data_IF_097216274610
#
_entry.id   IF_097216274610
#
_cell.length_a   1.000
_cell.length_b   1.000
_cell.length_c   1.000
_cell.angle_alpha   90.00
_cell.angle_beta   90.00
_cell.angle_gamma   90.00
#
_symmetry.space_group_name_H-M   'P 1'
#
loop_
_entity.id
_entity.type
_entity.pdbx_description
1 polymer ?
#
# COMPACT_ATOMS: atom_id res chain seq x y z
N UNK A 1 -7.99 -20.04 -5.39
CA UNK A 1 -7.98 -19.11 -6.97
C UNK A 1 -6.56 -19.71 -7.43
N UNK A 2 -6.22 -19.96 -9.00
CA UNK A 2 -5.43 -20.27 -9.75
C UNK A 2 -5.24 -18.94 -10.85
N UNK A 3 -4.22 -18.57 -11.30
CA UNK A 3 -3.75 -17.88 -12.02
C UNK A 3 -2.54 -18.10 -13.11
N UNK A 4 -2.54 -17.34 -14.52
CA UNK A 4 -1.17 -17.35 -15.22
C UNK A 4 -0.38 -16.05 -14.98
N UNK A 5 1.22 -16.19 -14.94
CA UNK A 5 1.87 -15.29 -14.86
C UNK A 5 1.73 -13.93 -15.77
N UNK A 6 1.57 -12.79 -15.28
CA UNK A 6 1.16 -11.91 -16.24
C UNK A 6 2.30 -11.45 -16.96
N UNK A 7 2.21 -11.58 -18.80
CA UNK A 7 3.13 -11.11 -19.74
C UNK A 7 4.01 -10.05 -19.07
N UNK A 8 5.37 -9.77 -19.40
CA UNK A 8 6.44 -8.76 -19.33
C UNK A 8 7.01 -8.91 -17.78
N UNK A 9 7.90 -7.93 -17.73
CA UNK A 9 9.10 -7.87 -17.06
C UNK A 9 8.76 -6.73 -15.41
N UNK A 10 7.85 -6.52 -15.89
CA UNK A 10 7.51 -5.02 -14.76
C UNK A 10 7.06 -5.68 -13.44
N UNK A 11 7.22 -4.72 -12.38
CA UNK A 11 7.11 -5.42 -10.76
C UNK A 11 5.44 -5.52 -10.75
N UNK A 12 5.31 -6.37 -10.10
CA UNK A 12 3.60 -6.76 -9.82
C UNK A 12 3.27 -6.52 -8.37
N UNK A 13 2.20 -6.46 -8.20
CA UNK A 13 1.59 -6.31 -6.90
C UNK A 13 0.13 -6.92 -6.93
N UNK A 14 -0.69 -7.03 -5.94
CA UNK A 14 -2.19 -7.47 -5.96
C UNK A 14 -2.86 -6.43 -5.08
N UNK A 15 -3.79 -5.45 -6.07
CA UNK A 15 -4.73 -4.72 -5.30
C UNK A 15 -5.75 -5.45 -4.23
N UNK A 16 -5.78 -5.30 -2.99
CA UNK A 16 -5.92 -5.69 -2.05
C UNK A 16 -7.24 -4.85 -1.75
N UNK A 17 -7.73 -3.59 -2.23
CA UNK A 17 -8.60 -2.91 -1.85
C UNK A 17 -10.20 -3.12 -1.56
N UNK A 18 -10.62 -4.59 -2.36
CA UNK A 18 -11.76 -5.11 -1.20
C UNK A 18 -11.64 -5.64 -0.48
N UNK A 19 -10.51 -6.16 0.04
CA UNK A 19 -10.05 -6.41 1.33
C UNK A 19 -10.24 -5.83 2.54
N UNK A 20 -10.16 -6.91 3.73
CA UNK A 20 -10.43 -6.28 4.93
C UNK A 20 -8.57 -6.50 5.81
N UNK A 21 -7.96 -7.77 6.10
CA UNK A 21 -7.15 -7.73 6.73
C UNK A 21 -6.75 -9.12 6.73
N UNK A 22 -5.23 -9.64 6.92
CA UNK A 22 -5.16 -11.02 6.53
C UNK A 22 -3.65 -11.04 6.31
N UNK A 23 -3.77 -11.94 5.72
CA UNK A 23 -2.13 -12.66 4.91
C UNK A 23 -2.50 -13.53 3.45
N UNK A 24 -1.23 -13.22 2.95
CA UNK A 24 -1.52 -13.55 1.68
C UNK A 24 -0.67 -14.57 1.21
N UNK A 25 -0.84 -16.01 0.08
CA UNK A 25 0.46 -17.05 -0.04
C UNK A 25 0.27 -16.98 -1.46
N UNK A 26 1.52 -16.93 -2.71
CA UNK A 26 1.52 -17.85 -3.56
C UNK A 26 2.28 -18.79 -3.96
N UNK A 27 1.85 -19.74 -4.98
CA UNK A 27 2.88 -21.52 -4.59
C UNK A 27 3.25 -21.58 -3.22
N UNK A 28 2.32 -21.61 -2.50
CA UNK A 28 2.98 -21.79 -0.97
C UNK A 28 4.16 -21.07 0.30
N UNK A 29 4.33 -20.04 -1.11
CA UNK A 29 5.72 -18.67 -0.37
C UNK A 29 4.18 -17.53 0.24
N UNK A 30 4.76 -16.75 1.63
CA UNK A 30 4.28 -16.01 1.98
C UNK A 30 4.26 -14.47 1.13
N UNK A 31 3.83 -13.85 1.07
CA UNK A 31 4.15 -12.35 0.47
C UNK A 31 3.68 -11.16 1.47
N UNK A 32 3.11 -11.48 3.02
CA UNK A 32 3.40 -11.06 3.82
C UNK A 32 1.83 -10.65 4.17
N UNK A 33 1.02 -9.52 5.18
CA UNK A 33 0.05 -9.14 5.59
C UNK A 33 -0.40 -8.08 5.06
N UNK A 34 -1.43 -8.08 4.66
CA UNK A 34 -2.12 -7.31 3.75
C UNK A 34 -3.28 -6.53 5.27
N UNK A 35 -3.44 -5.34 4.86
CA UNK A 35 -4.41 -4.53 5.87
C UNK A 35 -5.75 -3.29 5.40
N UNK A 36 -5.70 -3.51 4.14
CA UNK A 36 -5.95 -2.22 3.16
C UNK A 36 -7.53 -1.80 4.01
N UNK A 37 -8.21 -2.37 4.86
CA UNK A 37 -8.95 -1.64 5.71
C UNK A 37 -8.50 -1.05 6.71
N UNK A 38 -7.20 -1.28 6.91
CA UNK A 38 -7.08 0.35 7.89
C UNK A 38 -6.26 1.67 7.19
N UNK A 39 -7.63 2.61 7.15
CA UNK A 39 -7.51 4.14 6.57
C UNK A 39 -6.59 4.74 6.98
N UNK A 40 -5.91 5.57 6.43
CA UNK A 40 -4.33 6.25 6.61
C UNK A 40 -5.04 7.72 7.11
N UNK A 41 -4.86 7.73 8.32
CA UNK A 41 -5.22 9.19 9.62
C UNK A 41 -3.77 10.14 9.60
N UNK A 42 -3.91 11.45 9.87
CA UNK A 42 -2.73 12.43 9.39
C UNK A 42 -3.04 13.21 8.90
N UNK A 43 -1.91 14.24 8.37
CA UNK A 43 -2.41 15.81 7.90
C UNK A 43 -1.36 15.71 6.34
N UNK A 44 -2.27 15.40 5.55
CA UNK A 44 -1.74 15.38 4.07
C UNK A 44 -2.15 16.83 3.69
N UNK A 45 -1.37 18.03 4.30
CA UNK A 45 -1.02 19.19 3.15
C UNK A 45 -0.62 19.26 2.22
N UNK A 46 -0.29 20.55 1.19
CA UNK A 46 0.69 20.67 0.32
C UNK A 46 2.24 21.11 1.33
N UNK A 47 2.71 20.59 0.82
CA UNK A 47 4.88 20.63 1.07
C UNK A 47 5.44 21.13 0.48
N UNK A 48 6.19 21.93 1.04
CA UNK A 48 7.82 22.63 0.26
C UNK A 48 8.92 21.87 0.50
N UNK A 49 9.52 22.07 -0.14
CA UNK A 49 11.33 21.68 -0.10
C UNK A 49 12.22 22.69 0.72
N UNK A 50 11.58 23.79 0.97
CA UNK A 50 12.36 24.65 1.45
C UNK A 50 11.79 24.20 3.18
N UNK A 51 13.10 25.10 4.01
CA UNK A 51 12.64 24.62 5.64
C UNK A 51 13.19 23.41 6.25
N UNK A 52 13.20 23.26 7.50
CA UNK A 52 13.48 21.95 8.33
C UNK A 52 12.53 20.83 7.96
N UNK A 53 13.21 19.81 7.55
CA UNK A 53 12.09 18.46 7.36
C UNK A 53 11.44 18.02 8.71
N UNK A 54 10.42 17.56 8.87
CA UNK A 54 10.09 16.76 9.79
C UNK A 54 9.40 15.80 9.14
N UNK A 55 9.07 14.44 9.81
CA UNK A 55 8.59 13.22 9.16
C UNK A 55 6.85 13.34 9.18
N UNK A 56 6.03 14.29 9.34
CA UNK A 56 4.63 14.45 8.88
C UNK A 56 4.46 15.60 8.04
N UNK A 57 5.82 16.32 7.87
CA UNK A 57 5.83 17.55 6.52
C UNK A 57 5.19 16.99 5.25
N UNK A 58 5.04 16.18 4.63
CA UNK A 58 5.22 15.52 3.58
C UNK A 58 4.29 14.33 3.40
N UNK A 59 3.46 14.47 4.30
CA UNK A 59 2.48 12.97 4.32
C UNK A 59 1.48 13.34 3.23
N UNK A 60 1.09 11.60 2.66
CA UNK A 60 0.24 11.46 1.53
C UNK A 60 -0.79 9.98 1.81
N UNK A 61 -2.13 10.13 0.80
CA UNK A 61 -2.75 8.72 1.17
C UNK A 61 -3.67 9.31 2.31
N UNK A 62 -3.89 9.98 2.90
CA UNK A 62 -4.84 10.49 3.87
C UNK A 62 -6.19 9.97 3.26
N UNK A 63 -7.07 9.05 4.20
CA UNK A 63 -8.34 8.69 3.59
C UNK A 63 -8.25 7.44 2.45
N UNK A 64 -7.05 7.19 2.16
CA UNK A 64 -7.08 5.74 1.81
C UNK A 64 -6.34 4.61 2.51
N UNK A 65 -6.15 3.37 2.16
CA UNK A 65 -5.93 2.29 2.82
C UNK A 65 -4.65 2.51 3.02
N UNK A 66 -3.94 2.33 4.15
CA UNK A 66 -2.61 2.36 4.55
C UNK A 66 -1.66 1.86 3.57
N UNK A 67 -1.95 0.67 2.85
CA UNK A 67 -1.29 0.12 1.93
C UNK A 67 -2.56 -0.29 1.35
N UNK A 68 -2.39 -0.89 -0.23
CA UNK A 68 -3.17 -1.17 -1.37
C UNK A 68 -2.49 -1.84 -2.57
#
# INVERSE_FOLDING_TARGET
>A
AYFDAPSGRDPLALDMGSMKKGQVWINGQSIGRYWPANIAQGDCGECRYTGTFRQQKCQSGCGLPTQR
#
